data_IF_844016115355
#
_entry.id   IF_844016115355
#
_cell.length_a   1.000
_cell.length_b   1.000
_cell.length_c   1.000
_cell.angle_alpha   90.00
_cell.angle_beta   90.00
_cell.angle_gamma   90.00
#
_symmetry.space_group_name_H-M   'P 1'
#
loop_
_entity.id
_entity.type
_entity.pdbx_description
1 polymer ?
#
# COMPACT_ATOMS: atom_id res chain seq x y z
N UNK A 1 -29.97 18.55 5.96
CA UNK A 1 -29.06 18.19 4.66
C UNK A 1 -29.48 17.89 3.21
N UNK A 2 -29.73 18.81 2.52
CA UNK A 2 -30.07 18.40 0.80
C UNK A 2 -29.95 16.79 0.23
N UNK A 3 -30.92 16.46 -0.59
CA UNK A 3 -30.91 14.65 -0.49
C UNK A 3 -29.97 14.41 -1.64
N UNK A 4 -30.00 15.66 -2.32
CA UNK A 4 -28.68 15.85 -3.32
C UNK A 4 -26.99 15.64 -2.77
N UNK A 5 -26.82 16.12 -1.49
CA UNK A 5 -25.56 16.52 -0.53
C UNK A 5 -25.61 14.94 -0.39
N UNK A 6 -26.29 14.14 0.30
CA UNK A 6 -26.46 13.32 1.03
C UNK A 6 -26.11 11.79 -0.19
N UNK A 7 -26.67 12.62 -1.29
CA UNK A 7 -26.10 10.90 -2.43
C UNK A 7 -24.49 11.46 -3.11
N UNK A 8 -24.17 12.84 -3.00
CA UNK A 8 -22.81 12.87 -3.52
C UNK A 8 -21.90 12.36 -2.28
N UNK A 9 -22.49 12.59 -1.05
CA UNK A 9 -21.56 12.18 0.19
C UNK A 9 -21.46 10.51 -0.23
N UNK A 10 -22.49 9.69 -0.38
CA UNK A 10 -22.58 8.20 -0.01
C UNK A 10 -21.86 7.36 -1.60
N UNK A 11 -21.79 8.31 -2.90
CA UNK A 11 -21.46 8.00 -4.09
C UNK A 11 -20.05 8.65 -4.48
N UNK A 12 -19.84 9.33 -3.89
CA UNK A 12 -18.36 9.72 -4.38
C UNK A 12 -17.35 9.86 -2.92
N UNK A 13 -17.65 10.91 -1.94
CA UNK A 13 -16.46 10.95 -1.05
C UNK A 13 -16.51 9.78 -0.17
N UNK A 14 -17.49 8.99 0.30
CA UNK A 14 -17.28 8.22 1.05
C UNK A 14 -16.30 6.87 0.42
N UNK A 15 -16.55 6.17 -0.48
CA UNK A 15 -16.08 5.50 -1.21
C UNK A 15 -14.84 5.84 -1.82
N UNK A 16 -14.27 6.95 -2.62
CA UNK A 16 -12.85 7.36 -2.37
C UNK A 16 -12.34 7.54 -1.32
N UNK A 17 -13.01 8.15 0.00
CA UNK A 17 -12.00 8.11 1.24
C UNK A 17 -11.75 6.83 1.99
N UNK A 18 -13.06 5.45 1.72
CA UNK A 18 -12.69 4.16 2.65
C UNK A 18 -11.70 3.61 1.51
N UNK A 19 -11.46 3.46 -0.03
CA UNK A 19 -10.64 2.90 -0.65
C UNK A 19 -9.13 3.67 -0.56
N UNK A 20 -8.90 4.73 -0.55
CA UNK A 20 -7.77 5.37 0.09
C UNK A 20 -7.04 5.14 1.11
N UNK A 21 -7.84 4.90 2.35
CA UNK A 21 -7.42 4.77 3.32
C UNK A 21 -6.78 3.48 3.17
N UNK A 22 -7.94 2.65 2.55
CA UNK A 22 -7.49 1.14 2.74
C UNK A 22 -6.20 0.85 1.60
N UNK A 23 -5.92 1.94 0.83
CA UNK A 23 -4.89 1.55 -0.11
C UNK A 23 -3.33 1.83 0.42
N UNK A 24 -3.70 2.74 1.50
CA UNK A 24 -2.13 3.62 2.20
C UNK A 24 -1.95 2.65 3.26
N UNK A 25 -3.02 2.21 3.75
CA UNK A 25 -2.68 0.98 4.66
C UNK A 25 -2.01 -0.53 4.06
N UNK A 26 -2.44 -1.11 3.06
CA UNK A 26 -2.19 -1.85 2.36
C UNK A 26 -0.54 -1.46 1.81
N UNK A 27 0.15 -0.42 1.12
CA UNK A 27 0.91 0.46 0.86
C UNK A 27 1.95 -0.02 2.15
N UNK A 28 1.61 0.24 3.50
CA UNK A 28 2.10 0.69 4.51
C UNK A 28 2.67 -0.82 5.01
N UNK A 29 2.28 -1.73 4.90
CA UNK A 29 2.06 -2.97 5.03
C UNK A 29 3.54 -3.73 4.43
N UNK A 30 2.61 -3.67 3.17
CA UNK A 30 4.12 -3.98 1.67
C UNK A 30 4.90 -3.30 1.93
N UNK A 31 5.72 -2.41 2.51
CA UNK A 31 6.83 -1.88 2.31
C UNK A 31 8.11 -2.42 2.21
N UNK A 32 9.10 -2.06 1.31
CA UNK A 32 9.82 -2.89 0.85
C UNK A 32 11.28 -2.26 1.35
N UNK A 33 12.17 -2.90 1.57
CA UNK A 33 13.55 -1.81 1.95
C UNK A 33 14.40 -1.00 0.90
N UNK A 34 14.31 -0.28 0.94
CA UNK A 34 14.90 1.06 -0.02
C UNK A 34 15.80 0.57 -0.74
N UNK A 35 15.59 0.87 -1.98
CA UNK A 35 16.54 0.28 -3.59
C UNK A 35 17.92 1.22 -3.18
N UNK A 36 18.50 0.75 -3.06
CA UNK A 36 20.42 1.26 -3.46
C UNK A 36 20.79 2.27 -4.50
N UNK A 37 20.95 4.09 -4.09
CA UNK A 37 20.77 4.89 -5.00
C UNK A 37 19.66 5.59 -5.27
N UNK A 38 18.31 5.65 -4.99
CA UNK A 38 17.25 5.74 -5.32
C UNK A 38 17.20 6.96 -4.21
N UNK A 39 17.08 8.21 -4.64
CA UNK A 39 17.15 9.84 -3.69
C UNK A 39 15.97 10.63 -3.57
N UNK A 40 15.22 10.65 -3.11
CA UNK A 40 14.99 10.09 -1.36
C UNK A 40 14.48 8.41 -1.55
N UNK A 41 14.68 8.10 -1.07
CA UNK A 41 13.90 6.45 -1.00
C UNK A 41 12.64 6.19 -1.04
N UNK A 42 12.32 4.94 -1.70
CA UNK A 42 11.11 5.32 -1.75
C UNK A 42 10.64 3.57 -1.40
N UNK A 43 9.91 3.65 -0.07
CA UNK A 43 9.45 2.31 1.08
C UNK A 43 8.14 1.45 0.19
N UNK A 44 7.15 2.37 -0.46
CA UNK A 44 6.12 1.50 -1.13
C UNK A 44 5.78 2.25 -2.47
N UNK A 45 5.14 1.77 -3.37
CA UNK A 45 4.59 2.15 -4.81
C UNK A 45 3.49 2.17 -5.23
N UNK A 46 2.33 2.25 -5.20
CA UNK A 46 1.16 1.57 -6.37
C UNK A 46 0.87 2.89 -8.11
N UNK A 47 0.49 2.19 -8.55
CA UNK A 47 0.50 2.74 -10.27
C UNK A 47 -0.41 3.08 -10.71
N UNK A 48 -1.15 3.74 -11.02
CA UNK A 48 -2.44 3.40 -12.03
C UNK A 48 -2.41 4.15 -13.26
N UNK A 49 -2.06 3.54 -14.49
CA UNK A 49 -1.77 3.86 -15.72
C UNK A 49 -2.84 3.53 -16.45
N UNK A 50 -3.78 4.42 -17.18
CA UNK A 50 -4.67 4.19 -17.96
C UNK A 50 -4.53 5.17 -18.90
N UNK A 51 -5.81 5.42 -19.83
CA UNK A 51 -5.29 6.32 -21.26
C UNK A 51 -6.70 7.88 -20.42
N UNK A 52 -7.15 7.30 -19.44
CA UNK A 52 -7.68 8.62 -18.90
C UNK A 52 -6.67 9.54 -17.94
N UNK A 53 -5.60 9.07 -17.27
CA UNK A 53 -4.80 9.28 -16.23
C UNK A 53 -4.06 8.41 -15.97
N UNK A 54 -2.67 8.70 -15.36
CA UNK A 54 -1.86 8.32 -14.94
C UNK A 54 -1.28 9.14 -13.53
N UNK A 55 -1.10 8.35 -12.74
CA UNK A 55 -1.26 8.52 -10.88
C UNK A 55 -0.44 7.84 -10.28
N UNK A 56 0.66 8.18 -10.08
CA UNK A 56 1.49 7.25 -8.81
C UNK A 56 1.23 7.66 -7.41
N UNK A 57 0.76 6.48 -6.35
CA UNK A 57 1.32 7.02 -5.06
C UNK A 57 2.25 6.26 -4.41
N UNK A 58 3.29 6.98 -3.63
CA UNK A 58 4.54 6.44 -3.24
C UNK A 58 4.42 6.96 -1.95
N UNK A 59 5.29 6.23 -1.09
CA UNK A 59 5.74 6.36 0.52
C UNK A 59 7.03 6.50 0.19
N UNK A 60 7.06 7.75 0.80
CA UNK A 60 9.09 7.97 0.76
C UNK A 60 9.96 8.01 2.32
N UNK A 61 11.27 7.24 2.09
CA UNK A 61 11.32 7.04 3.14
C UNK A 61 12.60 8.08 3.77
N UNK A 62 12.06 9.10 3.63
CA UNK A 62 13.07 10.28 4.46
C UNK A 62 11.95 11.02 5.30
N UNK A 63 12.52 11.78 6.01
CA UNK A 63 12.10 12.65 7.02
C UNK A 63 10.42 11.93 7.57
N UNK A 64 9.45 13.09 7.63
CA UNK A 64 8.18 12.24 7.90
C UNK A 64 7.41 10.98 7.46
N UNK A 65 8.12 10.49 6.38
CA UNK A 65 7.71 9.19 5.78
C UNK A 65 6.30 9.61 4.70
N UNK A 66 5.95 10.59 3.94
CA UNK A 66 5.20 11.14 3.60
C UNK A 66 4.30 10.24 2.39
N UNK A 67 3.31 9.97 2.24
CA UNK A 67 2.01 9.67 0.95
C UNK A 67 1.85 10.01 0.37
N UNK A 68 2.48 10.63 -0.95
CA UNK A 68 2.07 11.19 -1.99
C UNK A 68 1.37 10.65 -3.06
N UNK A 69 0.43 11.21 -3.66
CA UNK A 69 -0.13 10.98 -5.25
C UNK A 69 0.83 12.00 -6.03
N UNK A 70 1.16 11.34 -7.49
CA UNK A 70 2.07 12.36 -8.25
C UNK A 70 1.11 11.99 -9.16
N UNK A 71 0.70 13.05 -10.05
CA UNK A 71 0.30 12.69 -11.00
C UNK A 71 0.94 13.27 -12.36
N UNK A 72 1.19 12.36 -13.30
CA UNK A 72 1.77 12.54 -14.10
C UNK A 72 1.56 13.05 -15.51
N UNK A 73 0.43 12.12 -15.80
CA UNK A 73 -0.60 12.97 -16.87
C UNK A 73 -1.70 13.01 -16.53
N UNK A 74 -2.58 13.96 -17.88
CA UNK A 74 -1.87 14.81 -18.56
C UNK A 74 -2.18 16.03 -17.63
N UNK A 75 -1.97 16.06 -16.61
CA UNK A 75 -2.00 16.65 -15.36
C UNK A 75 -0.84 16.85 -14.07
N UNK A 76 0.41 17.10 -14.58
CA UNK A 76 1.37 17.14 -13.71
C UNK A 76 1.33 17.95 -12.47
N UNK A 77 1.09 16.70 -11.47
CA UNK A 77 0.05 17.88 -10.32
C UNK A 77 0.62 16.91 -8.94
N UNK A 78 1.27 16.91 -7.98
CA UNK A 78 1.28 16.34 -6.71
C UNK A 78 0.85 16.85 -4.91
N UNK A 79 -0.02 15.68 -4.72
CA UNK A 79 -0.54 16.09 -3.45
C UNK A 79 -0.10 15.30 -2.10
N UNK A 80 -0.35 15.63 -1.11
CA UNK A 80 0.28 15.35 0.08
C UNK A 80 -0.91 14.22 0.98
N UNK A 81 -1.14 13.26 0.54
CA UNK A 81 -1.69 12.33 1.10
C UNK A 81 -1.99 11.87 2.75
N UNK A 82 -0.74 12.19 3.41
CA UNK A 82 -0.31 11.44 4.45
C UNK A 82 0.87 11.19 5.05
N UNK A 83 0.96 10.79 6.12
CA UNK A 83 2.36 9.92 6.59
C UNK A 83 2.29 8.58 6.88
N UNK A 84 3.45 8.21 6.89
CA UNK A 84 3.73 7.06 7.69
C UNK A 84 4.08 6.92 8.99
N UNK A 85 3.50 6.37 10.20
CA UNK A 85 3.90 6.99 11.80
C UNK A 85 5.13 5.88 11.75
N UNK A 86 5.90 6.16 13.09
CA UNK A 86 6.67 5.21 13.11
C UNK A 86 6.39 3.95 14.25
N UNK A 87 4.87 3.78 14.43
CA UNK A 87 4.61 2.26 15.10
C UNK A 87 3.76 1.73 13.80
N UNK A 88 4.10 2.23 12.59
CA UNK A 88 3.76 1.84 11.30
C UNK A 88 2.19 2.03 10.82
N UNK A 89 1.85 2.71 11.42
CA UNK A 89 0.22 2.99 11.43
C UNK A 89 0.42 4.38 9.97
N UNK A 90 -0.65 4.35 9.66
CA UNK A 90 -0.84 5.56 8.58
C UNK A 90 -1.84 6.85 9.12
N UNK A 91 -1.16 7.70 9.01
CA UNK A 91 -1.66 8.95 9.24
C UNK A 91 -2.30 9.88 7.95
N UNK A 92 -3.38 9.70 7.77
CA UNK A 92 -3.75 10.99 6.72
C UNK A 92 -4.29 12.03 6.83
N UNK A 93 -4.08 12.88 6.02
CA UNK A 93 -4.10 14.16 5.63
C UNK A 93 -5.45 14.51 5.16
N UNK A 94 -6.67 14.91 6.15
CA UNK A 94 -7.60 15.03 5.31
C UNK A 94 -7.89 16.68 4.19
N UNK A 95 -6.94 17.50 4.31
CA UNK A 95 -7.00 18.21 3.67
C UNK A 95 -6.45 18.30 2.16
N UNK A 96 -5.12 17.04 2.61
CA UNK A 96 -4.40 16.19 0.99
C UNK A 96 -5.58 15.65 0.41
N UNK A 97 -6.37 15.11 1.33
CA UNK A 97 -7.28 14.13 0.26
C UNK A 97 -8.72 14.81 -0.49
N UNK A 98 -9.07 15.90 0.75
CA UNK A 98 -10.01 16.91 -0.58
C UNK A 98 -9.20 17.56 -1.65
N UNK A 99 -8.24 17.73 -1.57
CA UNK A 99 -7.31 18.71 -2.37
C UNK A 99 -7.16 17.93 -4.26
N UNK A 100 -6.80 16.25 -3.77
CA UNK A 100 -7.02 15.39 -4.41
C UNK A 100 -8.26 14.74 -5.35
N UNK A 101 -9.40 14.55 -4.50
CA UNK A 101 -10.57 14.40 -4.63
C UNK A 101 -11.06 15.56 -5.58
N UNK A 102 -11.10 17.33 -5.46
CA UNK A 102 -11.31 18.15 -6.07
C UNK A 102 -10.64 18.37 -7.33
N UNK A 103 -9.46 18.01 -7.14
CA UNK A 103 -8.46 17.50 -8.71
C UNK A 103 -9.42 17.16 -9.97
N UNK A 104 -9.40 15.53 -9.06
CA UNK A 104 -10.33 14.47 -10.20
C UNK A 104 -11.42 14.96 -10.10
N UNK A 105 -12.20 15.35 -9.31
CA UNK A 105 -13.61 15.95 -9.60
C UNK A 105 -13.66 17.12 -10.73
N UNK A 106 -12.50 17.99 -10.91
CA UNK A 106 -12.63 19.19 -11.78
C UNK A 106 -12.09 18.89 -13.24
N UNK A 107 -11.28 17.54 -13.24
CA UNK A 107 -10.68 16.96 -14.44
C UNK A 107 -11.58 15.73 -14.79
N UNK A 108 -13.51 15.82 -14.82
CA UNK A 108 -13.29 15.02 -14.79
C UNK A 108 -13.88 13.37 -14.64
N UNK A 109 -12.67 12.90 -13.98
CA UNK A 109 -12.19 11.73 -14.03
C UNK A 109 -11.94 10.70 -12.40
N UNK A 110 -13.25 11.32 -11.84
CA UNK A 110 -13.50 10.96 -10.50
C UNK A 110 -14.05 9.35 -10.33
N UNK A 111 -15.10 9.59 -10.94
CA UNK A 111 -15.74 7.97 -11.04
C UNK A 111 -15.33 6.96 -11.65
N UNK A 112 -14.16 6.86 -12.62
CA UNK A 112 -13.14 6.15 -13.24
C UNK A 112 -12.26 5.87 -12.41
N UNK A 113 -11.84 6.79 -11.39
CA UNK A 113 -10.59 6.87 -10.67
C UNK A 113 -11.44 5.65 -9.44
N UNK A 114 -12.30 6.15 -9.26
CA UNK A 114 -12.98 5.49 -7.48
C UNK A 114 -12.99 3.84 -7.91
N UNK A 115 -13.69 3.57 -9.30
CA UNK A 115 -13.95 2.15 -9.56
C UNK A 115 -12.68 1.59 -9.55
N UNK A 116 -11.47 2.10 -10.49
CA UNK A 116 -10.05 1.39 -10.60
C UNK A 116 -9.47 1.22 -9.33
N UNK A 117 -9.65 2.27 -8.22
CA UNK A 117 -9.31 2.55 -6.72
C UNK A 117 -9.45 1.31 -6.26
N UNK A 118 -11.05 1.09 -5.70
CA UNK A 118 -11.75 0.22 -5.60
C UNK A 118 -11.21 -1.76 -5.81
N UNK A 119 -11.38 -1.47 -7.52
CA UNK A 119 -10.49 -2.68 -8.04
C UNK A 119 -9.28 -3.21 -7.46
N UNK A 120 -7.97 -1.91 -7.48
CA UNK A 120 -6.48 -2.72 -7.22
C UNK A 120 -6.75 -2.64 -6.08
N UNK A 121 -7.79 -2.41 -5.12
CA UNK A 121 -7.86 -2.38 -3.09
C UNK A 121 -7.91 -3.80 -2.99
N UNK A 122 -8.97 -4.59 -3.65
CA UNK A 122 -9.34 -5.52 -3.93
C UNK A 122 -8.12 -6.78 -4.04
N UNK A 123 -7.89 -6.42 -5.25
CA UNK A 123 -6.91 -6.95 -6.07
C UNK A 123 -5.78 -7.19 -4.85
N UNK A 124 -5.47 -6.25 -4.49
CA UNK A 124 -3.89 -6.21 -4.04
C UNK A 124 -4.49 -6.91 -2.47
N UNK A 125 -5.85 -6.86 -2.07
CA UNK A 125 -6.05 -7.02 -0.24
C UNK A 125 -6.16 -8.73 -0.53
N UNK A 126 -6.63 -9.37 -1.59
CA UNK A 126 -6.49 -10.62 -1.80
C UNK A 126 -4.82 -11.59 -2.50
N UNK A 127 -4.62 -10.60 -2.76
CA UNK A 127 -2.70 -11.26 -3.08
C UNK A 127 -2.08 -11.32 -1.78
N UNK A 128 -2.28 -10.23 -0.81
CA UNK A 128 -1.50 -10.39 0.74
C UNK A 128 -2.08 -11.47 1.50
N UNK A 129 -3.96 -11.92 1.15
CA UNK A 129 -3.83 -12.96 1.93
C UNK A 129 -3.40 -14.37 1.47
N UNK A 130 -3.13 -14.75 -0.26
CA UNK A 130 -2.30 -15.47 -0.56
C UNK A 130 -0.62 -15.78 0.12
N UNK A 131 -0.50 -14.99 0.23
CA UNK A 131 0.91 -14.87 0.48
C UNK A 131 1.08 -15.28 1.85
N UNK A 132 0.23 -14.58 2.54
CA UNK A 132 0.55 -15.38 4.36
C UNK A 132 0.22 -16.65 4.45
N UNK A 133 -0.85 -17.59 3.76
CA UNK A 133 -1.20 -18.63 3.81
C UNK A 133 0.28 -19.89 3.46
N UNK A 134 1.01 -19.02 2.67
CA UNK A 134 2.14 -19.42 1.79
C UNK A 134 3.34 -19.38 2.71
N UNK A 135 3.08 -18.45 3.40
CA UNK A 135 4.36 -18.12 4.73
C UNK A 135 4.38 -19.25 5.99
N UNK A 136 2.55 -19.30 6.15
CA UNK A 136 2.16 -20.41 7.62
C UNK A 136 2.64 -21.84 6.95
N UNK A 137 2.32 -22.49 5.55
CA UNK A 137 2.31 -23.34 5.09
C UNK A 137 3.98 -23.98 4.93
N UNK A 138 4.84 -22.31 4.42
CA UNK A 138 6.38 -22.86 4.63
C UNK A 138 7.03 -23.13 6.14
N UNK A 139 6.71 -22.14 7.13
CA UNK A 139 7.08 -22.26 8.43
C UNK A 139 6.33 -23.85 9.11
N UNK A 140 5.55 -23.87 8.75
CA UNK A 140 5.09 -25.36 9.34
C UNK A 140 5.55 -26.59 8.51
N UNK A 141 6.15 -26.27 7.60
CA UNK A 141 7.32 -27.24 6.61
C UNK A 141 8.43 -27.19 7.28
N UNK A 142 8.72 -26.04 7.50
CA UNK A 142 10.75 -26.20 7.70
C UNK A 142 10.88 -26.43 10.00
N UNK A 143 9.43 -26.21 10.38
CA UNK A 143 9.62 -26.80 12.03
C UNK A 143 9.50 -28.71 11.86
N UNK A 144 9.27 -28.94 10.74
CA UNK A 144 9.27 -30.57 10.37
C UNK A 144 10.60 -31.04 10.34
N UNK A 145 11.73 -30.61 9.82
CA UNK A 145 12.70 -31.26 9.91
C UNK A 145 13.80 -31.09 11.15
N UNK A 146 13.58 -31.84 11.99
CA UNK A 146 14.75 -32.09 13.00
C UNK A 146 14.71 -33.76 13.56
N UNK A 147 15.37 -34.86 11.93
CA UNK A 147 15.31 -36.08 12.49
C UNK A 147 16.18 -36.74 11.26
N UNK A 148 17.79 -36.16 11.95
CA UNK A 148 18.33 -37.41 12.22
C UNK A 148 20.13 -37.27 12.41
N UNK A 149 20.19 -36.86 13.57
CA UNK A 149 21.69 -37.33 14.25
C UNK A 149 22.05 -38.33 14.70
N UNK A 150 22.17 -39.07 13.88
CA UNK A 150 22.76 -40.35 14.16
C UNK A 150 24.04 -40.47 15.33
N UNK A 151 23.88 -40.64 15.95
CA UNK A 151 25.17 -41.04 17.47
C UNK A 151 25.53 -42.45 16.61
N UNK A 152 26.63 -41.91 15.60
CA UNK A 152 28.08 -42.82 15.97
C UNK A 152 29.25 -42.54 17.10
N UNK A 153 29.38 -43.78 17.60
CA UNK A 153 30.85 -44.28 18.37
C UNK A 153 31.55 -43.31 18.84
N UNK A 154 31.84 -43.62 19.96
CA UNK A 154 32.91 -42.84 21.11
C UNK A 154 34.41 -43.79 20.73
N UNK A 155 35.29 -42.86 20.80
CA UNK A 155 36.53 -44.01 21.02
C UNK A 155 37.59 -43.31 22.27
N UNK A 156 37.82 -44.47 23.03
CA UNK A 156 38.52 -44.62 23.90
C UNK A 156 39.29 -43.50 24.26
N UNK A 157 39.69 -42.75 25.68
CA UNK A 157 41.05 -42.54 25.91
C UNK A 157 41.97 -43.44 26.59
N UNK A 158 43.17 -43.82 26.29
CA UNK A 158 44.14 -44.97 27.23
C UNK A 158 44.70 -43.96 28.03
N UNK A 159 45.24 -43.91 29.15
CA UNK A 159 46.25 -43.77 29.97
C UNK A 159 46.59 -44.51 30.98
#
# INVERSE_FOLDING_TARGET
>A
MDEKRKEFLRTKVMPLHAAMCALLRIMAKNKTSPQPGQKPPILAQCAFDTEAYAIRFICRGKGIRPFLAIMDRPWPHKVYLGRLMRDGNVHLFEDGLKVFFNFLLQEEVLDVFIRDLEKAVIEMALAMRRQCSLKEEQEKASDGSCATCQSRQAPEIIH
#
